data_IF_463598778094
#
_entry.id   IF_463598778094
#
_cell.length_a   1.000
_cell.length_b   1.000
_cell.length_c   1.000
_cell.angle_alpha   90.00
_cell.angle_beta   90.00
_cell.angle_gamma   90.00
#
_symmetry.space_group_name_H-M   'P 1'
#
loop_
_entity.id
_entity.type
_entity.pdbx_description
1 polymer ?
#
# COMPACT_ATOMS: atom_id res chain seq x y z
N UNK A 1 23.29 -7.46 -17.49
CA UNK A 1 22.15 -8.20 -16.67
C UNK A 1 21.93 -8.98 -15.68
N UNK A 2 21.41 -8.37 -15.10
CA UNK A 2 22.03 -9.33 -13.75
C UNK A 2 20.91 -9.92 -12.96
N UNK A 3 20.96 -11.42 -13.31
CA UNK A 3 19.21 -11.94 -12.54
C UNK A 3 20.18 -11.96 -10.80
N UNK A 4 19.11 -11.46 -9.96
CA UNK A 4 19.46 -11.83 -8.84
C UNK A 4 18.16 -12.76 -8.25
N UNK A 5 17.45 -13.40 -7.71
CA UNK A 5 16.79 -13.70 -6.69
C UNK A 5 14.79 -13.80 -6.89
N UNK A 6 14.59 -14.77 -7.31
CA UNK A 6 13.19 -15.42 -8.06
C UNK A 6 12.65 -16.87 -6.97
N UNK A 7 13.27 -17.51 -6.30
CA UNK A 7 12.84 -18.61 -5.84
C UNK A 7 12.75 -18.20 -4.27
N UNK A 8 13.75 -18.28 -3.99
CA UNK A 8 13.74 -17.83 -2.30
C UNK A 8 12.21 -16.88 -1.44
N UNK A 9 12.64 -15.76 -2.42
CA UNK A 9 11.63 -14.67 -2.33
C UNK A 9 10.05 -15.21 -1.64
N UNK A 10 9.98 -15.59 -3.17
CA UNK A 10 8.17 -16.29 -3.44
C UNK A 10 7.66 -17.30 -2.54
N UNK A 11 9.04 -17.90 -1.70
CA UNK A 11 8.57 -18.96 -0.56
C UNK A 11 8.51 -18.36 0.58
N UNK A 12 9.37 -17.19 1.02
CA UNK A 12 8.49 -16.56 2.40
C UNK A 12 7.47 -15.94 2.47
N UNK A 13 7.32 -15.19 1.27
CA UNK A 13 6.00 -14.33 0.86
C UNK A 13 4.72 -15.30 1.27
N UNK A 14 4.87 -16.65 0.60
CA UNK A 14 3.75 -17.86 0.74
C UNK A 14 3.41 -18.35 1.86
N UNK A 15 4.97 -18.60 2.96
CA UNK A 15 4.71 -18.86 4.21
C UNK A 15 3.92 -17.55 5.35
N UNK A 16 4.62 -16.49 4.51
CA UNK A 16 3.96 -15.49 5.67
C UNK A 16 2.20 -15.36 5.52
N UNK A 17 2.05 -15.26 4.14
CA UNK A 17 0.44 -15.09 3.69
C UNK A 17 -0.62 -16.18 4.33
N UNK A 18 0.47 -17.50 4.61
CA UNK A 18 -0.27 -18.73 5.05
C UNK A 18 -0.67 -18.41 6.36
N UNK A 19 0.07 -18.17 7.07
CA UNK A 19 0.16 -17.87 8.43
C UNK A 19 -0.90 -16.74 9.08
N UNK A 20 -1.09 -15.74 7.81
CA UNK A 20 -1.67 -14.36 8.35
C UNK A 20 -3.27 -14.98 8.02
N UNK A 21 -3.24 -15.93 7.04
CA UNK A 21 -4.67 -16.35 6.97
C UNK A 21 -5.34 -17.49 7.74
N UNK A 22 -4.33 -18.11 8.90
CA UNK A 22 -4.62 -19.07 9.79
C UNK A 22 -5.39 -17.97 11.01
N UNK A 23 -6.73 -18.78 11.45
CA UNK A 23 -7.61 -17.94 12.47
C UNK A 23 -6.93 -17.99 14.25
N UNK A 24 -5.80 -17.15 14.47
CA UNK A 24 -5.07 -16.75 15.19
C UNK A 24 -5.33 -15.82 16.19
N UNK A 25 -5.42 -16.21 17.33
CA UNK A 25 -5.39 -14.91 18.81
C UNK A 25 -4.75 -13.98 18.16
N UNK A 26 -5.27 -13.18 18.82
CA UNK A 26 -4.52 -11.08 18.58
C UNK A 26 -2.82 -11.75 19.54
N UNK A 27 -2.90 -12.32 20.61
CA UNK A 27 -1.93 -12.48 21.70
C UNK A 27 -0.68 -13.35 20.68
N UNK A 28 -0.98 -14.17 19.63
CA UNK A 28 -0.51 -14.94 18.89
C UNK A 28 0.01 -14.31 17.74
N UNK A 29 -0.89 -13.28 17.30
CA UNK A 29 0.05 -12.67 15.96
C UNK A 29 0.87 -11.50 16.79
N UNK A 30 0.61 -10.85 17.88
CA UNK A 30 1.24 -9.94 18.69
C UNK A 30 2.72 -10.30 18.68
N UNK A 31 3.08 -11.60 19.22
CA UNK A 31 4.23 -12.70 19.41
C UNK A 31 4.80 -12.68 17.76
N UNK A 32 4.03 -13.46 17.20
CA UNK A 32 4.79 -13.41 15.68
C UNK A 32 5.59 -12.34 15.68
N UNK A 33 4.78 -11.12 15.31
CA UNK A 33 5.07 -9.72 15.07
C UNK A 33 6.41 -9.36 16.03
N UNK A 34 6.50 -9.83 17.15
CA UNK A 34 7.63 -9.07 18.19
C UNK A 34 8.97 -10.59 17.05
N UNK A 35 8.43 -11.75 17.10
CA UNK A 35 10.18 -12.28 16.37
C UNK A 35 10.00 -11.84 14.93
N UNK A 36 9.06 -11.25 14.56
CA UNK A 36 9.64 -10.37 12.84
C UNK A 36 10.35 -9.30 13.01
N UNK A 37 9.99 -8.62 13.94
CA UNK A 37 10.72 -7.37 14.11
C UNK A 37 12.11 -7.35 14.51
N UNK A 38 12.46 -8.65 15.38
CA UNK A 38 13.97 -9.03 16.17
C UNK A 38 14.45 -9.50 15.24
N UNK A 39 13.55 -10.19 14.06
CA UNK A 39 14.77 -10.79 12.70
C UNK A 39 14.89 -9.81 12.32
N UNK A 40 14.12 -8.48 11.50
CA UNK A 40 14.22 -7.25 11.19
C UNK A 40 15.26 -6.52 11.31
N UNK A 41 15.48 -6.44 13.02
CA UNK A 41 15.95 -5.55 13.39
C UNK A 41 17.80 -5.59 13.03
N UNK A 42 17.85 -7.35 13.69
CA UNK A 42 19.22 -7.99 13.14
C UNK A 42 19.58 -7.99 11.71
N UNK A 43 18.65 -7.79 10.74
CA UNK A 43 19.30 -7.68 9.07
C UNK A 43 19.39 -6.41 9.17
N UNK A 44 18.85 -5.39 9.68
CA UNK A 44 19.26 -3.67 9.39
C UNK A 44 20.25 -4.00 9.75
N UNK A 45 20.73 -4.26 11.14
CA UNK A 45 21.87 -4.01 11.62
C UNK A 45 22.98 -4.52 10.68
N UNK A 46 22.94 -5.50 10.43
CA UNK A 46 24.03 -5.93 8.73
C UNK A 46 24.07 -5.43 7.68
N UNK A 47 22.72 -4.61 7.48
CA UNK A 47 23.08 -3.76 6.25
C UNK A 47 23.68 -2.43 6.65
N UNK A 48 23.58 -2.15 7.73
CA UNK A 48 23.95 -0.39 8.25
C UNK A 48 25.69 -0.76 8.40
N UNK A 49 25.83 -2.02 9.21
CA UNK A 49 27.37 -2.46 8.99
C UNK A 49 28.46 -2.39 7.81
N UNK A 50 27.50 -2.77 6.78
CA UNK A 50 28.40 -3.03 5.20
C UNK A 50 29.11 -1.80 5.24
N UNK A 51 30.16 -2.42 4.49
CA UNK A 51 31.27 -1.06 3.86
C UNK A 51 30.47 -0.50 2.36
N UNK A 52 29.31 -0.50 2.00
CA UNK A 52 28.67 -0.28 0.72
C UNK A 52 27.80 0.23 1.02
N UNK A 53 28.16 1.95 0.44
CA UNK A 53 26.87 2.68 0.77
C UNK A 53 25.45 3.25 0.20
N UNK A 54 25.53 1.71 -0.80
CA UNK A 54 23.86 1.61 -1.08
C UNK A 54 23.59 0.51 -0.31
N UNK A 55 24.55 -0.16 0.81
CA UNK A 55 23.39 -1.19 1.65
C UNK A 55 23.47 -0.42 3.15
N UNK A 56 24.01 0.56 3.26
CA UNK A 56 23.95 1.00 4.80
C UNK A 56 22.36 1.94 4.03
N UNK A 57 22.45 2.50 2.85
CA UNK A 57 20.96 3.29 2.52
C UNK A 57 20.05 2.50 2.38
N UNK A 58 20.10 1.26 1.97
CA UNK A 58 18.90 -0.03 2.07
C UNK A 58 18.26 -0.15 3.28
N UNK A 59 19.41 -0.44 4.43
CA UNK A 59 19.30 -0.52 5.92
C UNK A 59 18.35 0.64 6.49
N UNK A 60 19.28 1.89 6.18
CA UNK A 60 18.51 3.19 6.35
C UNK A 60 16.69 3.07 5.91
N UNK A 61 16.45 2.78 4.90
CA UNK A 61 14.96 2.49 4.37
C UNK A 61 14.21 1.30 5.10
N UNK A 62 14.93 0.38 5.41
CA UNK A 62 14.00 -0.37 5.73
C UNK A 62 14.04 -0.11 7.60
N UNK A 63 14.76 0.19 8.19
CA UNK A 63 14.46 0.81 9.68
C UNK A 63 13.13 1.64 9.73
N UNK A 64 13.16 2.61 8.40
CA UNK A 64 12.40 3.69 8.50
C UNK A 64 11.02 2.61 8.07
N UNK A 65 11.19 1.81 7.43
CA UNK A 65 9.36 1.18 7.44
C UNK A 65 9.03 -0.27 8.23
N UNK A 66 10.04 -0.29 9.23
CA UNK A 66 10.22 -1.39 10.26
C UNK A 66 8.80 -0.99 11.20
N UNK A 67 8.68 -0.28 11.23
CA UNK A 67 7.43 0.05 12.41
C UNK A 67 6.09 -0.66 11.59
N UNK A 68 5.65 -0.49 10.19
CA UNK A 68 4.84 -0.62 9.68
C UNK A 68 4.43 -2.23 8.60
N UNK A 69 5.35 -2.66 8.85
CA UNK A 69 6.30 -3.68 7.35
C UNK A 69 5.12 -5.11 7.76
N UNK A 70 4.79 -5.22 9.14
CA UNK A 70 4.31 -6.32 9.60
C UNK A 70 2.59 -6.13 9.85
N UNK A 71 2.44 -4.85 9.38
CA UNK A 71 0.85 -4.69 10.02
C UNK A 71 -0.26 -5.40 9.01
N UNK A 72 0.27 -6.61 7.71
CA UNK A 72 -0.76 -7.69 7.32
C UNK A 72 -0.89 -8.53 8.64
N UNK A 73 -0.20 -8.80 9.39
CA UNK A 73 0.15 -9.78 9.93
C UNK A 73 -1.24 -9.76 10.85
N UNK A 74 -1.49 -8.53 11.36
CA UNK A 74 -2.54 -8.12 12.56
C UNK A 74 -3.97 -8.18 11.88
N UNK A 75 -3.64 -7.71 10.74
CA UNK A 75 -5.09 -7.53 9.84
C UNK A 75 -5.05 -8.10 8.56
N UNK A 76 -5.97 -9.21 8.68
CA UNK A 76 -5.68 -10.14 7.80
C UNK A 76 -6.30 -9.67 6.11
N UNK A 77 -7.37 -8.69 6.24
CA UNK A 77 -7.16 -8.04 5.04
C UNK A 77 -6.45 -6.96 4.56
N UNK A 78 -6.01 -6.73 5.34
CA UNK A 78 -4.09 -5.70 4.82
C UNK A 78 -3.73 -6.85 3.96
N UNK A 79 -2.91 -6.52 2.86
CA UNK A 79 -2.40 -7.39 1.73
C UNK A 79 -0.74 -7.13 2.49
N UNK A 80 -0.09 -8.34 2.53
CA UNK A 80 1.54 -8.32 2.75
C UNK A 80 2.21 -7.59 1.44
N UNK A 81 2.14 -7.24 0.36
CA UNK A 81 2.44 -6.67 -1.14
C UNK A 81 1.48 -4.97 -1.50
N UNK A 82 2.34 -3.87 -1.47
CA UNK A 82 2.04 -2.66 -2.07
C UNK A 82 0.95 -2.96 -3.39
N UNK A 83 1.44 -3.89 -4.21
CA UNK A 83 1.21 -4.01 -5.42
C UNK A 83 0.19 -3.73 -5.95
N UNK A 84 -1.09 -3.86 -4.95
CA UNK A 84 -2.43 -3.20 -5.13
C UNK A 84 -2.34 -1.59 -5.30
N UNK A 85 -2.00 -1.29 -4.22
CA UNK A 85 -1.66 0.11 -3.98
C UNK A 85 -0.92 0.83 -5.17
N UNK A 86 0.08 0.42 -5.33
CA UNK A 86 1.12 0.72 -5.95
C UNK A 86 0.40 0.99 -7.87
N UNK A 87 -0.51 -0.23 -7.74
CA UNK A 87 -1.03 0.00 -9.35
C UNK A 87 -2.25 0.74 -9.16
N UNK A 88 -3.11 0.72 -8.48
CA UNK A 88 -3.75 2.61 -7.92
C UNK A 88 -3.14 3.79 -8.29
N UNK A 89 -2.40 3.84 -7.33
CA UNK A 89 -1.46 5.23 -7.89
C UNK A 89 -0.87 5.24 -9.08
N UNK A 90 -0.26 4.24 -9.92
CA UNK A 90 0.17 4.25 -10.40
C UNK A 90 -0.68 4.76 -12.24
N UNK A 91 -1.87 4.50 -11.90
CA UNK A 91 -2.94 5.04 -12.66
C UNK A 91 -2.91 6.35 -12.62
N UNK A 92 -3.12 7.17 -10.92
CA UNK A 92 -2.99 8.39 -10.65
C UNK A 92 -2.08 9.44 -11.67
N UNK A 93 -0.85 8.34 -11.06
CA UNK A 93 0.49 8.99 -11.71
C UNK A 93 0.45 9.43 -12.94
N UNK A 94 0.06 8.52 -13.70
CA UNK A 94 -0.36 8.57 -15.37
C UNK A 94 -1.37 9.82 -15.50
N UNK A 95 -2.45 10.09 -14.81
CA UNK A 95 -3.38 10.99 -15.03
C UNK A 95 -2.69 12.53 -15.07
N UNK A 96 -1.85 12.28 -13.66
CA UNK A 96 -0.99 13.41 -13.21
C UNK A 96 0.09 14.01 -14.17
N UNK A 97 0.54 13.37 -14.93
CA UNK A 97 1.96 13.65 -15.89
C UNK A 97 1.14 13.73 -16.91
N UNK A 98 -0.29 13.26 -17.44
CA UNK A 98 -0.98 13.79 -18.89
C UNK A 98 -1.42 14.70 -18.07
N UNK A 99 -2.04 15.62 -17.22
CA UNK A 99 -2.65 16.92 -16.61
C UNK A 99 -1.73 17.83 -15.71
N UNK A 100 -1.45 19.08 -17.15
CA UNK A 100 -0.70 20.19 -16.37
C UNK A 100 -1.53 20.91 -15.18
N UNK A 101 -2.86 20.67 -15.05
CA UNK A 101 -3.45 21.49 -14.02
C UNK A 101 -3.23 20.75 -12.56
N UNK A 102 -2.37 20.11 -12.39
CA UNK A 102 -1.67 19.58 -10.69
C UNK A 102 -0.99 20.27 -10.62
N UNK A 103 -0.29 21.43 -10.87
CA UNK A 103 0.58 22.03 -10.59
C UNK A 103 0.50 22.76 -9.56
N UNK A 104 -0.75 22.93 -8.96
CA UNK A 104 -1.17 23.65 -7.85
C UNK A 104 -1.74 22.96 -7.02
N UNK A 105 -1.66 23.39 -5.90
CA UNK A 105 -1.36 22.41 -3.61
C UNK A 105 -3.13 22.11 -4.02
N UNK A 106 -4.11 23.12 -4.37
CA UNK A 106 -5.44 22.76 -4.37
C UNK A 106 -5.89 22.35 -5.49
N UNK A 107 -5.41 22.02 -6.86
CA UNK A 107 -5.61 20.85 -7.99
C UNK A 107 -5.02 19.46 -7.40
N UNK A 108 -3.96 19.27 -7.09
CA UNK A 108 -3.59 18.49 -6.40
C UNK A 108 -4.74 17.70 -5.23
N UNK A 109 -5.06 18.49 -4.54
CA UNK A 109 -5.94 18.45 -3.42
C UNK A 109 -7.57 17.82 -4.09
N UNK A 110 -8.01 18.31 -4.68
CA UNK A 110 -9.34 18.21 -5.73
C UNK A 110 -9.13 16.77 -6.60
N UNK A 111 -8.05 16.72 -6.60
CA UNK A 111 -7.98 15.33 -7.77
C UNK A 111 -7.28 14.32 -6.75
N UNK A 112 -7.20 14.53 -5.62
CA UNK A 112 -7.51 13.36 -4.89
C UNK A 112 -8.37 13.32 -4.28
N UNK A 113 -9.44 13.82 -3.93
CA UNK A 113 -11.00 13.98 -3.32
C UNK A 113 -11.72 13.03 -4.41
N UNK A 114 -11.34 13.83 -5.68
CA UNK A 114 -12.40 12.78 -7.01
C UNK A 114 -11.99 11.53 -7.29
N UNK A 115 -10.92 11.46 -7.13
CA UNK A 115 -10.45 10.01 -7.28
C UNK A 115 -10.50 8.84 -5.85
N UNK A 116 -10.76 9.61 -4.98
CA UNK A 116 -11.21 8.44 -3.85
C UNK A 116 -12.34 8.56 -3.76
N UNK A 117 -13.25 9.51 -4.24
CA UNK A 117 -14.71 8.81 -4.73
C UNK A 117 -15.24 7.27 -5.56
N UNK A 118 -13.93 8.10 -6.77
CA UNK A 118 -14.45 7.25 -8.01
C UNK A 118 -13.70 5.73 -7.97
N UNK A 119 -12.65 5.50 -6.68
CA UNK A 119 -12.20 4.27 -6.13
C UNK A 119 -13.29 3.57 -5.64
N UNK A 120 -13.60 4.58 -4.52
CA UNK A 120 -14.70 3.97 -3.43
C UNK A 120 -15.88 3.48 -4.08
N UNK A 121 -16.68 3.88 -5.47
CA UNK A 121 -17.08 3.27 -6.26
C UNK A 121 -17.35 2.36 -6.43
N UNK A 122 -15.89 1.81 -7.18
CA UNK A 122 -15.51 1.31 -8.26
C UNK A 122 -15.52 -0.09 -6.85
N UNK A 123 -15.02 0.11 -5.94
CA UNK A 123 -14.67 -0.81 -4.69
C UNK A 123 -16.21 -1.58 -4.27
N UNK A 124 -17.26 -0.83 -4.24
CA UNK A 124 -18.52 -1.06 -4.00
C UNK A 124 -19.46 -1.89 -5.28
N UNK A 125 -18.57 -1.77 -6.49
CA UNK A 125 -18.92 -1.96 -7.61
C UNK A 125 -20.41 -1.20 -8.20
N UNK A 126 -20.35 -0.54 -7.59
CA UNK A 126 -20.93 0.76 -8.39
C UNK A 126 -21.01 1.53 -9.70
N UNK A 127 -21.94 1.78 -10.81
CA UNK A 127 -21.49 2.64 -11.46
C UNK A 127 -20.91 4.21 -11.61
N UNK A 128 -19.99 4.27 -11.96
CA UNK A 128 -18.63 5.45 -11.69
C UNK A 128 -20.07 6.45 -12.37
N UNK A 129 -20.40 6.31 -13.58
CA UNK A 129 -21.10 7.59 -13.77
C UNK A 129 -22.22 8.22 -13.35
N UNK A 130 -22.77 7.17 -12.85
CA UNK A 130 -24.17 7.12 -11.98
C UNK A 130 -24.28 8.80 -10.92
N UNK A 131 -22.94 7.56 -9.98
CA UNK A 131 -22.83 8.20 -9.03
C UNK A 131 -21.95 9.60 -9.03
N UNK A 132 -21.33 9.75 -10.05
CA UNK A 132 -20.81 11.24 -10.74
C UNK A 132 -22.00 11.99 -10.80
N UNK A 133 -22.99 11.93 -11.86
CA UNK A 133 -24.21 12.68 -11.87
C UNK A 133 -25.17 12.56 -10.89
N UNK A 134 -25.02 11.88 -9.97
CA UNK A 134 -25.86 11.96 -8.58
C UNK A 134 -25.12 13.25 -7.92
N UNK A 135 -23.81 13.09 -7.89
CA UNK A 135 -23.11 13.96 -7.09
C UNK A 135 -23.02 15.81 -7.80
N UNK A 136 -23.00 15.45 -8.83
CA UNK A 136 -22.90 16.87 -9.79
C UNK A 136 -24.05 17.39 -10.54
N UNK A 137 -24.88 16.62 -10.87
CA UNK A 137 -26.23 16.76 -11.50
C UNK A 137 -27.20 18.15 -10.65
N UNK A 138 -28.18 18.66 -11.20
CA UNK A 138 -28.59 19.24 -10.89
C UNK A 138 -29.77 18.80 -9.91
N UNK A 139 -29.66 18.96 -8.09
CA UNK A 139 -30.79 18.76 -7.09
C UNK A 139 -31.86 18.36 -8.02
N UNK A 140 -32.64 17.26 -7.22
CA UNK A 140 -33.85 17.26 -8.16
C UNK A 140 -34.77 18.64 -7.43
N UNK A 141 -35.64 19.02 -8.31
CA UNK A 141 -36.63 20.25 -7.99
C UNK A 141 -37.27 19.23 -7.39
N UNK A 142 -38.08 19.88 -6.16
CA UNK A 142 -38.64 19.63 -5.07
C UNK A 142 -40.05 20.03 -5.82
N UNK A 143 -40.77 19.22 -6.00
CA UNK A 143 -42.13 19.51 -6.57
C UNK A 143 -42.93 20.14 -5.72
N UNK A 144 -43.05 20.90 -5.43
CA UNK A 144 -44.48 21.78 -4.94
C UNK A 144 -45.99 21.22 -5.40
#
# INVERSE_FOLDING_TARGET
MVVYGTSKSKTLSKKLRRWTLEDHSTQSRKAYITRLQNWLKRLISNYRESTNELMQKFGTTLENAASEMFTFVMYSHVHSTTNLCEQSIRKMIGHRNSRIQLKSDRGAENFCIMLSCVETWKLRKLNVWDELCRVIGPAPASDN
#
